data_IF_362992717832
#
_entry.id   IF_362992717832
#
_cell.length_a   1.000
_cell.length_b   1.000
_cell.length_c   1.000
_cell.angle_alpha   90.00
_cell.angle_beta   90.00
_cell.angle_gamma   90.00
#
_symmetry.space_group_name_H-M   'P 1'
#
loop_
_entity.id
_entity.type
_entity.pdbx_description
1 polymer ?
#
# COMPACT_ATOMS: atom_id res chain seq x y z
N UNK A 1 3.37 2.68 19.37
CA UNK A 1 2.03 3.14 20.65
C UNK A 1 1.53 4.26 20.44
N UNK A 2 -0.54 4.31 20.21
CA UNK A 2 -1.01 5.05 20.19
C UNK A 2 -0.77 5.51 21.88
N UNK A 3 -0.26 6.17 21.84
CA UNK A 3 0.52 6.59 23.53
C UNK A 3 -0.47 7.30 24.51
N UNK A 4 -1.72 7.96 24.25
CA UNK A 4 -2.23 8.62 24.85
C UNK A 4 -3.99 9.18 24.11
N UNK A 5 -5.13 9.46 24.88
CA UNK A 5 -6.43 9.68 24.56
C UNK A 5 -6.08 10.83 23.62
N UNK A 6 -5.24 11.78 23.94
CA UNK A 6 -4.95 12.85 22.79
C UNK A 6 -4.77 12.82 21.68
N UNK A 7 -3.65 11.73 21.29
CA UNK A 7 -3.76 10.91 19.61
C UNK A 7 -4.73 9.85 19.43
N UNK A 8 -5.94 9.73 20.09
CA UNK A 8 -6.62 8.83 19.45
C UNK A 8 -7.37 9.32 18.32
N UNK A 9 -7.47 8.68 17.33
CA UNK A 9 -8.33 9.02 16.02
C UNK A 9 -9.64 8.54 16.49
N UNK A 10 -10.72 9.64 16.29
CA UNK A 10 -12.06 9.40 16.29
C UNK A 10 -12.38 8.56 14.95
N UNK A 11 -12.12 6.84 14.82
CA UNK A 11 -13.10 6.59 13.90
C UNK A 11 -14.63 6.51 13.73
N UNK A 12 -15.19 7.33 12.83
CA UNK A 12 -16.36 7.17 12.74
C UNK A 12 -16.86 5.57 12.96
N UNK A 13 -18.58 5.87 12.78
CA UNK A 13 -19.03 3.95 13.28
C UNK A 13 -18.58 3.49 11.49
N UNK A 14 -18.49 4.26 10.28
CA UNK A 14 -18.30 4.06 9.35
C UNK A 14 -17.69 2.90 9.01
N UNK A 15 -15.90 3.79 9.15
CA UNK A 15 -14.46 3.09 9.29
C UNK A 15 -14.28 2.11 10.06
N UNK A 16 -15.10 1.67 11.10
CA UNK A 16 -14.62 0.71 12.52
C UNK A 16 -14.48 -0.53 11.64
N UNK A 17 -14.71 -0.78 11.05
CA UNK A 17 -14.77 -2.31 10.19
C UNK A 17 -13.52 -2.72 9.31
N UNK A 18 -12.17 -1.51 9.04
CA UNK A 18 -11.43 -1.11 9.06
C UNK A 18 -9.92 -0.99 9.92
N UNK A 19 -10.54 -0.41 11.27
CA UNK A 19 -9.67 -0.13 12.10
C UNK A 19 -11.20 -0.64 13.34
N UNK A 20 -10.66 -1.67 13.85
CA UNK A 20 -12.00 -2.43 15.02
C UNK A 20 -11.39 -1.84 16.24
N UNK A 21 -10.29 -1.28 16.96
CA UNK A 21 -9.42 -0.82 18.15
C UNK A 21 -9.57 0.63 17.87
N UNK A 22 -9.92 1.15 18.68
CA UNK A 22 -9.70 2.92 18.91
C UNK A 22 -8.71 3.60 19.07
N UNK A 23 -7.62 2.39 19.44
CA UNK A 23 -5.82 3.43 19.50
C UNK A 23 -4.61 2.69 18.56
N UNK A 24 -5.58 2.55 17.10
CA UNK A 24 -4.89 2.16 16.34
C UNK A 24 -4.23 3.50 15.24
N UNK A 25 -2.76 3.25 14.88
CA UNK A 25 -2.50 4.38 14.32
C UNK A 25 -2.89 4.25 12.96
N UNK A 26 -2.94 5.16 12.11
CA UNK A 26 -3.26 5.35 10.88
C UNK A 26 -2.35 4.13 9.54
N UNK A 27 -0.99 4.59 9.75
CA UNK A 27 0.02 3.98 9.20
C UNK A 27 1.50 3.66 9.90
N UNK A 28 2.30 2.77 9.67
CA UNK A 28 3.12 2.25 10.66
C UNK A 28 4.34 3.50 9.60
N UNK A 29 4.31 3.31 8.04
CA UNK A 29 5.05 4.17 7.73
C UNK A 29 4.31 5.03 6.74
N UNK A 30 4.55 6.28 6.53
CA UNK A 30 3.75 6.82 5.55
C UNK A 30 4.79 8.47 5.05
N UNK A 31 4.49 7.68 3.66
CA UNK A 31 5.53 8.89 2.95
C UNK A 31 4.39 9.34 1.81
N UNK A 32 4.55 10.76 1.85
CA UNK A 32 3.09 11.06 1.43
C UNK A 32 4.33 12.76 0.91
N UNK A 33 3.88 13.01 -1.00
CA UNK A 33 3.69 14.22 -1.43
C UNK A 33 2.35 14.44 -2.67
N UNK A 34 2.09 15.05 -1.87
CA UNK A 34 0.97 16.02 -2.46
C UNK A 34 0.30 17.23 -2.23
N UNK A 35 1.60 18.37 -2.57
CA UNK A 35 1.68 18.82 -2.75
C UNK A 35 2.86 19.74 -3.40
N UNK A 36 3.28 19.21 -4.22
CA UNK A 36 4.53 19.07 -5.14
C UNK A 36 5.78 19.17 -4.71
N UNK A 37 5.84 18.45 -3.32
CA UNK A 37 6.97 17.93 -2.77
C UNK A 37 8.34 16.65 -3.47
N UNK A 38 9.53 16.98 -3.27
CA UNK A 38 10.51 15.86 -3.74
C UNK A 38 10.54 14.74 -2.97
N UNK A 39 10.46 13.73 -2.49
CA UNK A 39 10.69 12.59 -1.89
C UNK A 39 11.95 11.47 -2.46
N UNK A 40 12.48 11.41 -2.43
CA UNK A 40 13.63 10.87 -3.27
C UNK A 40 15.08 10.27 -2.30
N UNK A 41 15.90 8.79 -2.78
CA UNK A 41 16.74 8.32 -1.64
C UNK A 41 16.87 8.15 -0.26
N UNK A 42 15.75 7.14 -0.13
CA UNK A 42 15.49 7.35 1.59
C UNK A 42 15.26 5.95 1.39
N UNK A 43 15.60 5.53 2.88
CA UNK A 43 15.76 4.08 3.21
C UNK A 43 14.82 3.64 4.34
N UNK A 44 14.59 2.78 4.41
CA UNK A 44 13.77 2.30 6.32
C UNK A 44 14.09 0.76 6.11
N UNK A 45 14.83 0.58 7.07
CA UNK A 45 15.39 -0.23 7.61
C UNK A 45 15.52 -0.89 8.86
N UNK A 46 15.36 -2.37 9.40
CA UNK A 46 15.58 -3.27 10.27
C UNK A 46 14.41 -2.61 11.26
N UNK A 47 13.04 -2.82 11.14
CA UNK A 47 11.58 -1.72 11.25
C UNK A 47 10.29 -3.08 12.11
N UNK A 48 10.34 -3.21 13.19
CA UNK A 48 8.74 -3.80 13.80
C UNK A 48 8.13 -2.84 14.42
N UNK A 49 6.95 -2.88 13.69
CA UNK A 49 5.44 -2.42 14.16
C UNK A 49 4.37 -2.99 14.50
N UNK A 50 3.20 -2.91 15.11
CA UNK A 50 2.21 -3.50 15.71
C UNK A 50 1.47 -2.08 15.76
N UNK A 51 0.10 -2.92 15.82
CA UNK A 51 -1.47 -1.50 16.28
C UNK A 51 -0.87 -0.18 15.53
N UNK A 52 -1.44 -0.76 14.07
CA UNK A 52 -1.29 -0.25 12.54
C UNK A 52 -2.41 -0.33 12.21
N UNK A 53 -2.90 0.47 11.18
CA UNK A 53 -3.86 0.04 10.13
C UNK A 53 -3.54 -0.52 9.07
N UNK A 54 -2.78 -0.02 8.25
CA UNK A 54 -1.64 0.46 6.89
C UNK A 54 -0.59 0.27 7.54
N UNK A 55 0.11 -1.01 7.23
CA UNK A 55 2.06 -1.32 7.36
C UNK A 55 2.80 0.12 6.79
N UNK A 56 2.57 0.20 5.51
CA UNK A 56 3.43 0.93 4.69
C UNK A 56 2.46 1.63 3.83
N UNK A 57 2.45 3.04 3.60
CA UNK A 57 1.23 3.91 3.09
C UNK A 57 2.38 5.34 2.17
N UNK A 58 2.25 4.68 1.02
CA UNK A 58 3.24 5.78 -0.09
C UNK A 58 2.29 6.22 -1.08
N UNK A 59 1.75 7.55 -0.67
CA UNK A 59 1.12 8.26 -1.92
C UNK A 59 1.61 9.59 -2.44
N UNK A 60 1.41 9.95 -3.94
CA UNK A 60 1.62 10.80 -4.39
C UNK A 60 0.45 11.25 -5.19
N UNK A 61 -0.31 12.67 -4.65
CA UNK A 61 -1.19 13.34 -5.07
C UNK A 61 -1.14 14.35 -5.67
N UNK A 62 -2.31 15.30 -6.31
CA UNK A 62 -2.34 16.66 -6.75
C UNK A 62 -3.19 17.56 -6.27
N UNK A 63 -3.77 16.99 -4.44
CA UNK A 63 -4.21 17.73 -3.60
C UNK A 63 -3.84 19.66 -3.69
N UNK A 64 -2.11 20.07 -4.10
CA UNK A 64 -2.16 21.47 -4.39
C UNK A 64 -0.55 21.24 -4.87
N UNK A 65 -0.98 21.34 -6.46
CA UNK A 65 0.41 21.29 -7.22
C UNK A 65 1.63 22.23 -6.50
N UNK A 66 2.73 21.98 -7.09
CA UNK A 66 3.90 23.30 -6.68
C UNK A 66 3.13 24.06 -7.66
N UNK A 67 2.63 25.85 -6.87
CA UNK A 67 1.91 26.75 -7.00
C UNK A 67 2.94 28.05 -7.58
N UNK A 68 4.32 27.61 -7.35
CA UNK A 68 5.45 28.18 -8.59
C UNK A 68 5.34 27.71 -9.56
N UNK A 69 5.48 26.08 -9.84
CA UNK A 69 5.53 25.36 -10.94
C UNK A 69 4.70 24.75 -11.82
N UNK A 70 3.55 24.64 -11.18
CA UNK A 70 2.00 23.73 -11.92
C UNK A 70 2.70 22.24 -11.30
N UNK A 71 4.10 21.92 -11.16
CA UNK A 71 4.44 20.39 -11.70
C UNK A 71 4.33 19.38 -10.14
N UNK A 72 3.65 18.07 -10.44
CA UNK A 72 3.43 17.58 -9.49
C UNK A 72 4.59 17.13 -8.67
N UNK A 73 4.42 16.33 -7.37
CA UNK A 73 6.03 16.15 -6.45
C UNK A 73 6.19 15.07 -7.03
N UNK A 74 7.17 14.50 -6.78
CA UNK A 74 8.11 12.76 -7.09
C UNK A 74 8.18 12.35 -5.74
N UNK A 75 8.03 11.04 -5.85
CA UNK A 75 8.54 9.92 -5.03
C UNK A 75 9.08 8.83 -5.83
N UNK A 76 10.22 8.67 -5.75
CA UNK A 76 11.20 7.88 -6.02
C UNK A 76 12.27 7.65 -5.31
N UNK A 77 13.47 6.14 -5.65
CA UNK A 77 14.34 5.79 -5.02
C UNK A 77 14.15 5.30 -3.43
N UNK A 78 13.02 4.48 -2.90
CA UNK A 78 13.21 4.49 -1.80
C UNK A 78 13.74 2.79 -1.35
N UNK A 79 13.76 2.48 -1.05
CA UNK A 79 14.42 0.60 -0.34
C UNK A 79 13.27 0.74 1.13
N UNK A 80 13.02 -0.26 1.46
CA UNK A 80 12.32 -0.59 2.40
C UNK A 80 12.36 -2.34 2.58
N UNK A 81 13.48 -2.44 3.85
CA UNK A 81 14.00 -4.04 4.10
C UNK A 81 14.33 -4.02 5.71
N UNK A 82 13.87 -5.60 5.76
CA UNK A 82 13.50 -5.88 6.98
C UNK A 82 12.64 -5.44 7.87
N UNK A 83 11.25 -5.98 7.11
CA UNK A 83 9.94 -5.10 7.87
C UNK A 83 9.32 -6.40 8.66
N UNK A 84 8.86 -5.96 9.84
CA UNK A 84 7.59 -6.85 10.18
C UNK A 84 6.83 -6.03 11.20
N UNK A 85 5.02 -6.27 10.22
CA UNK A 85 4.29 -5.73 11.07
C UNK A 85 3.02 -6.41 11.20
N UNK A 86 2.51 -5.69 12.28
CA UNK A 86 1.10 -6.34 12.22
C UNK A 86 -0.16 -5.25 11.94
N UNK A 87 -0.88 -4.98 11.31
CA UNK A 87 -1.74 -4.46 10.97
C UNK A 87 -2.99 -4.99 11.63
N UNK A 88 -3.85 -3.91 12.30
CA UNK A 88 -4.91 -4.64 13.07
C UNK A 88 -6.40 -4.70 12.37
N UNK A 89 -6.15 -3.59 10.42
CA UNK A 89 -7.08 -3.30 9.56
C UNK A 89 -7.15 -4.08 8.75
N UNK A 90 -7.78 -4.02 7.64
CA UNK A 90 -7.96 -4.43 6.51
C UNK A 90 -7.42 -3.82 5.40
N UNK A 91 -7.02 -2.63 5.28
CA UNK A 91 -5.61 -1.35 4.16
C UNK A 91 -5.07 -2.66 4.39
N UNK A 92 -4.34 -2.71 3.13
CA UNK A 92 -3.39 -3.37 2.22
C UNK A 92 -1.96 -2.27 2.59
N UNK A 93 -0.46 -2.52 2.32
CA UNK A 93 0.08 -2.03 2.03
C UNK A 93 -0.28 -0.90 0.72
N UNK A 94 0.13 0.18 0.66
CA UNK A 94 -0.35 1.03 -0.46
C UNK A 94 0.64 1.52 -1.04
N UNK A 95 1.02 1.59 -2.47
CA UNK A 95 2.12 2.94 -3.01
C UNK A 95 1.12 3.03 -4.59
N UNK A 96 0.76 4.53 -4.59
CA UNK A 96 -0.39 4.79 -4.74
C UNK A 96 0.33 6.51 -5.63
N UNK A 97 0.37 6.53 -7.07
CA UNK A 97 0.65 7.54 -7.78
C UNK A 97 -0.66 8.15 -7.96
N UNK A 98 -0.63 8.94 -9.26
CA UNK A 98 -1.88 9.50 -9.85
C UNK A 98 -1.31 8.93 -11.83
N UNK A 99 -2.13 9.45 -12.98
CA UNK A 99 -2.17 9.35 -13.63
C UNK A 99 -1.20 9.79 -14.60
N UNK A 100 -0.53 11.32 -13.93
CA UNK A 100 0.08 11.70 -14.52
C UNK A 100 1.87 12.09 -13.66
N UNK A 101 1.55 11.68 -12.53
CA UNK A 101 2.57 11.06 -11.77
C UNK A 101 2.96 10.22 -10.88
N UNK A 102 3.71 8.76 -11.83
CA UNK A 102 4.03 7.73 -11.28
C UNK A 102 4.96 7.84 -9.97
N UNK A 103 4.65 7.01 -9.23
CA UNK A 103 5.82 6.44 -8.00
C UNK A 103 6.65 5.60 -9.16
N UNK A 104 8.30 5.78 -8.84
CA UNK A 104 9.21 5.04 -9.65
C UNK A 104 10.32 4.23 -8.65
N UNK A 105 10.87 3.12 -8.88
CA UNK A 105 12.49 3.40 -7.98
C UNK A 105 11.94 2.34 -6.90
N UNK A 106 11.14 1.99 -6.21
CA UNK A 106 10.78 1.22 -4.76
C UNK A 106 11.13 -0.35 -4.63
N UNK A 107 12.11 -0.60 -4.03
CA UNK A 107 12.66 -2.03 -3.59
C UNK A 107 11.68 -1.76 -2.46
N UNK A 108 11.38 -3.04 -2.11
CA UNK A 108 10.39 -4.06 -0.98
C UNK A 108 11.15 -5.31 -0.86
N UNK A 109 11.85 -5.36 0.81
CA UNK A 109 12.87 -6.63 0.53
C UNK A 109 12.41 -7.21 1.61
N UNK A 110 12.62 -8.38 2.01
CA UNK A 110 12.77 -9.27 3.16
C UNK A 110 11.55 -8.91 4.13
N UNK A 111 10.29 -8.76 3.61
CA UNK A 111 9.36 -7.90 4.42
C UNK A 111 8.26 -8.84 4.90
N UNK A 112 7.38 -8.72 6.43
CA UNK A 112 6.87 -9.80 6.45
C UNK A 112 5.42 -8.62 7.23
N UNK A 113 4.25 -8.81 6.61
CA UNK A 113 3.06 -7.76 7.06
C UNK A 113 1.97 -8.59 7.54
N UNK A 114 1.04 -8.87 8.84
CA UNK A 114 0.23 -9.51 8.45
C UNK A 114 -1.18 -8.53 9.07
N UNK A 115 -2.33 -8.60 8.22
CA UNK A 115 -3.34 -8.14 8.42
C UNK A 115 -4.52 -8.76 8.98
N UNK A 116 -5.55 -7.97 9.30
CA UNK A 116 -6.93 -9.04 9.68
C UNK A 116 -7.48 -9.59 8.76
N UNK A 117 -7.69 -9.74 7.55
CA UNK A 117 -8.13 -10.31 6.72
C UNK A 117 -9.78 -10.09 6.67
N UNK A 118 -10.85 -11.14 6.17
CA UNK A 118 -11.84 -11.63 5.97
C UNK A 118 -12.32 -10.96 5.16
N UNK A 119 -12.16 -10.15 4.07
CA UNK A 119 -12.63 -9.75 3.01
C UNK A 119 -13.30 -10.09 2.20
N UNK A 120 -14.31 -9.85 1.40
CA UNK A 120 -14.41 -10.36 -0.16
C UNK A 120 -13.77 -9.56 -1.09
N UNK A 121 -13.76 -10.85 -2.47
CA UNK A 121 -13.07 -10.57 -3.57
C UNK A 121 -13.82 -9.04 -4.16
N UNK A 122 -13.00 -8.08 -4.66
CA UNK A 122 -13.41 -7.32 -5.40
C UNK A 122 -12.24 -6.80 -6.07
N UNK A 123 -12.69 -6.77 -7.46
CA UNK A 123 -12.40 -6.62 -8.82
C UNK A 123 -12.08 -5.01 -9.23
N UNK A 124 -12.57 -3.95 -8.53
CA UNK A 124 -12.45 -2.72 -8.75
C UNK A 124 -11.61 -2.44 -8.42
N UNK A 125 -10.69 -1.05 -9.63
CA UNK A 125 -9.53 -0.41 -9.03
C UNK A 125 -9.85 0.78 -8.04
N UNK A 126 -9.21 1.62 -6.74
CA UNK A 126 -9.83 2.49 -5.92
C UNK A 126 -9.82 3.57 -7.10
N UNK A 127 -10.73 4.44 -5.94
CA UNK A 127 -10.90 5.73 -7.17
C UNK A 127 -9.71 6.35 -6.88
N UNK A 128 -9.46 7.43 -7.98
CA UNK A 128 -8.52 8.73 -8.00
C UNK A 128 -8.43 9.55 -6.94
N UNK A 129 -9.41 9.70 -6.25
CA UNK A 129 -9.06 10.38 -5.48
C UNK A 129 -7.89 12.20 -5.59
N UNK A 130 -7.50 12.59 -6.17
CA UNK A 130 -6.31 13.30 -6.42
C UNK A 130 -6.47 14.87 -5.67
N UNK A 131 -7.25 15.04 -5.21
CA UNK A 131 -7.57 16.35 -4.05
C UNK A 131 -7.46 15.42 -2.72
N UNK A 132 -7.75 14.70 -2.30
CA UNK A 132 -7.93 14.29 -0.87
C UNK A 132 -7.15 14.40 0.41
N UNK A 133 -7.29 14.15 1.69
CA UNK A 133 -6.21 14.15 2.18
C UNK A 133 -5.84 13.23 2.34
N UNK A 134 -4.17 13.34 2.52
CA UNK A 134 -3.42 12.07 2.09
C UNK A 134 -3.39 11.05 3.53
N UNK A 135 -3.95 10.21 3.44
CA UNK A 135 -3.97 9.10 4.90
C UNK A 135 -4.77 8.04 3.95
N UNK A 136 -4.19 6.53 4.72
CA UNK A 136 -4.99 5.42 4.08
C UNK A 136 -6.69 4.88 4.11
N UNK A 137 -7.29 6.12 4.36
CA UNK A 137 -8.65 5.90 4.25
C UNK A 137 -9.15 6.81 3.21
N UNK A 138 -8.19 7.70 2.45
CA UNK A 138 -8.65 8.42 1.38
C UNK A 138 -9.34 7.45 0.01
N UNK A 139 -9.34 6.66 -0.37
CA UNK A 139 -9.26 5.67 -0.91
C UNK A 139 -10.86 4.74 -0.79
N UNK A 140 -11.66 5.18 0.73
CA UNK A 140 -12.34 4.21 0.82
C UNK A 140 -12.22 3.31 1.91
N UNK A 141 -13.56 2.15 1.81
CA UNK A 141 -13.67 1.27 2.73
C UNK A 141 -12.83 0.07 2.19
N UNK A 142 -13.49 -0.09 0.63
CA UNK A 142 -13.17 -1.56 -0.12
C UNK A 142 -12.13 -1.32 -0.75
N UNK A 143 -10.63 -2.69 -0.25
CA UNK A 143 -9.72 -2.25 -1.20
C UNK A 143 -9.17 -3.65 -2.13
N UNK A 144 -8.96 -3.65 -3.05
CA UNK A 144 -9.49 -5.01 -4.15
C UNK A 144 -8.12 -5.92 -3.53
N UNK A 145 -7.18 -5.66 -2.87
CA UNK A 145 -5.54 -6.68 -2.71
C UNK A 145 -5.99 -6.84 -0.77
N UNK A 146 -5.15 -7.98 -0.38
CA UNK A 146 -5.48 -8.25 1.03
C UNK A 146 -3.69 -7.72 1.60
N UNK A 147 -3.12 -7.77 0.61
CA UNK A 147 -1.90 -7.74 1.63
C UNK A 147 -1.23 -6.28 0.68
N UNK A 148 -1.12 -6.57 -0.27
CA UNK A 148 -0.33 -4.92 -1.25
C UNK A 148 -0.95 -4.25 -2.59
N UNK A 149 -1.16 -3.35 -2.43
CA UNK A 149 -1.96 -2.76 -3.77
C UNK A 149 -0.68 -1.65 -4.27
N UNK A 150 -0.58 -1.79 -5.37
CA UNK A 150 -0.08 -0.55 -6.28
C UNK A 150 -0.04 -0.21 -7.46
N UNK A 151 -0.57 1.00 -7.54
CA UNK A 151 -0.93 1.29 -9.18
C UNK A 151 -0.20 2.94 -9.30
N UNK A 152 -0.05 3.29 -10.83
CA UNK A 152 0.58 4.41 -11.38
C UNK A 152 1.50 4.24 -10.69
N UNK A 153 2.47 3.21 -10.83
CA UNK A 153 3.67 2.86 -10.64
C UNK A 153 4.88 2.10 -11.53
N UNK A 154 6.11 2.41 -11.43
CA UNK A 154 7.07 1.93 -12.35
C UNK A 154 8.15 1.78 -11.62
N UNK A 155 8.82 0.35 -12.04
CA UNK A 155 10.40 -0.20 -12.09
C UNK A 155 9.99 -0.57 -10.37
N UNK A 156 9.37 -1.72 -9.83
CA UNK A 156 9.25 -1.75 -8.52
C UNK A 156 9.38 -3.25 -7.45
N UNK A 157 10.40 -3.46 -7.87
CA UNK A 157 11.16 -4.62 -6.89
C UNK A 157 10.38 -4.91 -5.73
N UNK A 158 10.16 -6.59 -5.66
CA UNK A 158 9.67 -7.09 -4.39
C UNK A 158 10.21 -8.26 -4.29
N UNK A 159 10.95 -8.50 -3.24
CA UNK A 159 11.54 -9.43 -2.95
C UNK A 159 11.25 -9.96 -1.79
N UNK A 160 10.98 -11.54 -1.39
CA UNK A 160 11.08 -12.00 -0.23
C UNK A 160 9.99 -11.37 0.53
N UNK A 161 8.60 -11.65 0.12
CA UNK A 161 7.72 -10.43 1.04
C UNK A 161 6.62 -11.46 1.00
N UNK A 162 6.23 -11.66 2.44
CA UNK A 162 5.25 -12.48 3.23
C UNK A 162 4.10 -11.88 3.88
N UNK A 163 2.81 -12.28 2.73
CA UNK A 163 1.49 -11.73 3.21
C UNK A 163 0.39 -12.75 4.04
N UNK A 164 0.74 -12.46 5.38
CA UNK A 164 -0.63 -13.05 6.65
C UNK A 164 -1.70 -12.49 6.51
N UNK A 165 -2.71 -13.52 6.34
CA UNK A 165 -4.38 -13.31 6.57
C UNK A 165 -4.58 -13.71 7.83
N UNK A 166 -5.01 -13.37 9.33
CA UNK A 166 -5.52 -14.10 10.53
C UNK A 166 -7.00 -14.27 10.22
N UNK A 167 -7.79 -13.48 9.46
CA UNK A 167 -8.96 -14.18 9.28
C UNK A 167 -8.96 -14.46 7.27
N UNK A 168 -9.82 -16.05 7.14
CA UNK A 168 -9.49 -16.20 5.54
C UNK A 168 -10.09 -14.55 4.76
N UNK A 169 -9.37 -14.30 3.76
CA UNK A 169 -9.60 -13.56 2.89
C UNK A 169 -9.82 -13.26 1.13
N UNK A 170 -10.97 -13.22 0.72
CA UNK A 170 -10.77 -13.53 -1.04
C UNK A 170 -10.43 -12.99 -1.73
N UNK A 171 -9.83 -11.38 -1.15
CA UNK A 171 -9.25 -10.80 -2.23
C UNK A 171 -7.74 -11.26 -2.92
N UNK A 172 -7.19 -11.28 -3.95
CA UNK A 172 -5.76 -11.26 -4.31
C UNK A 172 -4.86 -10.87 -2.89
N UNK A 173 -3.86 -11.40 -2.87
CA UNK A 173 -2.73 -10.74 -1.88
C UNK A 173 -1.66 -9.37 -2.40
N UNK A 174 -1.94 -9.94 -3.79
CA UNK A 174 -1.27 -8.09 -4.43
C UNK A 174 -1.98 -7.97 -5.86
N UNK A 175 -2.56 -6.59 -5.87
CA UNK A 175 -3.60 -5.94 -6.78
C UNK A 175 -2.73 -4.96 -7.38
N UNK A 176 -2.43 -5.29 -8.98
CA UNK A 176 -1.58 -4.05 -9.61
C UNK A 176 -2.29 -2.93 -10.66
N UNK A 177 -2.53 -2.33 -10.34
CA UNK A 177 -3.03 -1.55 -11.07
C UNK A 177 -2.32 -0.32 -12.36
N UNK A 178 -2.44 -0.57 -13.79
CA UNK A 178 -1.98 0.57 -14.31
C UNK A 178 -0.14 1.06 -13.94
N UNK A 179 0.28 -0.40 -13.78
CA UNK A 179 1.63 -0.46 -13.20
C UNK A 179 2.36 -1.00 -14.32
N UNK A 180 3.98 -0.65 -14.35
CA UNK A 180 5.06 -1.21 -14.92
C UNK A 180 6.63 -1.36 -14.58
N UNK A 181 7.19 -2.21 -15.30
CA UNK A 181 8.09 -2.92 -14.53
C UNK A 181 8.28 -3.77 -13.33
N UNK A 182 7.41 -4.38 -12.78
CA UNK A 182 7.34 -5.47 -11.71
C UNK A 182 7.87 -6.31 -11.50
N UNK A 183 8.84 -6.28 -10.60
CA UNK A 183 9.28 -7.44 -10.64
C UNK A 183 9.22 -8.43 -9.22
N UNK A 184 8.66 -9.23 -9.27
CA UNK A 184 8.60 -10.16 -8.14
C UNK A 184 8.65 -11.60 -7.56
N UNK A 185 9.92 -11.80 -6.88
CA UNK A 185 10.35 -12.83 -6.61
C UNK A 185 10.01 -13.57 -4.88
N UNK A 186 9.82 -15.01 -4.46
CA UNK A 186 9.95 -15.30 -3.32
C UNK A 186 8.89 -14.54 -2.49
N UNK A 187 7.29 -14.81 -3.19
CA UNK A 187 6.02 -14.31 -2.52
C UNK A 187 5.63 -15.19 -1.66
N UNK A 188 5.30 -15.08 -0.25
CA UNK A 188 4.50 -16.21 0.22
C UNK A 188 3.62 -15.04 1.18
N UNK A 189 2.17 -16.18 0.78
CA UNK A 189 0.91 -15.76 1.44
C UNK A 189 0.08 -16.55 1.76
N UNK A 190 -0.41 -16.42 3.09
CA UNK A 190 -1.31 -17.17 3.92
C UNK A 190 -2.75 -17.17 4.35
N UNK A 191 -3.48 -17.59 4.56
CA UNK A 191 -5.14 -16.64 4.52
C UNK A 191 -5.70 -16.55 3.58
N UNK A 192 -4.97 -15.87 2.77
CA UNK A 192 -5.92 -15.84 1.13
C UNK A 192 -6.44 -16.65 0.58
N UNK A 193 -7.46 -16.88 -0.24
CA UNK A 193 -8.16 -17.89 -1.00
C UNK A 193 -8.84 -17.50 -2.18
N UNK A 194 -8.13 -16.74 -2.57
CA UNK A 194 -8.30 -16.08 -3.83
C UNK A 194 -8.14 -16.98 -4.81
N UNK A 195 -8.67 -16.81 -6.05
CA UNK A 195 -8.13 -18.09 -7.48
C UNK A 195 -6.51 -17.92 -7.82
N UNK A 196 -6.46 -16.48 -7.70
CA UNK A 196 -4.73 -16.11 -7.95
C UNK A 196 -4.67 -15.28 -7.26
N UNK A 197 -3.42 -15.63 -6.63
CA UNK A 197 -2.36 -14.78 -5.84
C UNK A 197 -1.86 -13.22 -5.98
N UNK A 198 -1.83 -12.69 -7.54
CA UNK A 198 -1.69 -11.87 -7.95
C UNK A 198 -2.62 -11.92 -8.96
N UNK A 199 -3.27 -10.45 -8.56
CA UNK A 199 -4.02 -9.58 -10.17
C UNK A 199 -3.68 -8.49 -10.27
N UNK A 200 -3.98 -8.43 -11.66
CA UNK A 200 -3.29 -7.00 -12.16
C UNK A 200 -4.29 -6.56 -13.39
N UNK A 201 -4.67 -5.10 -13.23
CA UNK A 201 -5.21 -4.75 -14.58
C UNK A 201 -4.73 -3.03 -15.45
N UNK A 202 -4.48 -3.26 -16.76
CA UNK A 202 -3.68 -2.03 -17.69
C UNK A 202 -2.08 -2.56 -17.24
N UNK A 203 -1.43 -3.43 -17.15
CA UNK A 203 -0.21 -3.26 -16.59
C UNK A 203 0.64 -3.83 -17.48
N UNK A 204 1.79 -3.73 -17.57
CA UNK A 204 3.00 -4.26 -18.90
C UNK A 204 4.49 -4.81 -17.68
N UNK A 205 4.96 -5.51 -18.42
CA UNK A 205 6.20 -6.08 -18.32
C UNK A 205 6.46 -6.40 -16.34
N UNK A 206 5.12 -7.62 -15.77
CA UNK A 206 5.39 -8.05 -14.60
C UNK A 206 6.25 -9.33 -14.98
N UNK A 207 7.03 -9.40 -14.43
CA UNK A 207 7.57 -11.04 -14.15
C UNK A 207 7.46 -11.41 -12.28
N UNK A 208 7.33 -12.54 -12.67
CA UNK A 208 7.04 -13.45 -11.19
C UNK A 208 8.31 -14.50 -11.17
N UNK A 209 8.88 -14.74 -10.26
CA UNK A 209 10.32 -15.56 -10.29
C UNK A 209 10.39 -16.24 -11.29
N UNK A 210 10.80 -14.98 -12.21
CA UNK A 210 11.93 -15.05 -13.46
C UNK A 210 11.14 -15.30 -14.83
N UNK A 211 9.23 -15.81 -14.83
CA UNK A 211 8.85 -15.34 -15.48
C UNK A 211 8.00 -14.51 -15.57
N UNK A 212 7.83 -13.93 -17.17
CA UNK A 212 7.06 -13.06 -17.36
C UNK A 212 5.09 -13.26 -17.51
N UNK A 213 4.44 -12.30 -17.01
CA UNK A 213 3.00 -12.79 -16.63
C UNK A 213 2.48 -12.25 -17.77
N UNK A 214 1.79 -12.79 -18.55
CA UNK A 214 0.63 -12.59 -19.91
C UNK A 214 -0.53 -12.00 -19.37
#
# INVERSE_FOLDING_TARGET
>A
RPTTESNIWDWSKEYRHIAPKTHTGLSGIAIESVDGGIIEQVTFNNISMEGIITPIFICLNHRRMNQHSGQSGIIRNLLFSNITAKAEGIIPTLIAGTPTGRITDITLRDITVEHAGGEKAMTKSLPENLKGYPENRMYGKENPAGGLYIRHADNILIENFHIRQRNTDERPSIFLDDATDIHIEKLQSTGSIAKKMIEHSKCSNITIDGRVVK
#
